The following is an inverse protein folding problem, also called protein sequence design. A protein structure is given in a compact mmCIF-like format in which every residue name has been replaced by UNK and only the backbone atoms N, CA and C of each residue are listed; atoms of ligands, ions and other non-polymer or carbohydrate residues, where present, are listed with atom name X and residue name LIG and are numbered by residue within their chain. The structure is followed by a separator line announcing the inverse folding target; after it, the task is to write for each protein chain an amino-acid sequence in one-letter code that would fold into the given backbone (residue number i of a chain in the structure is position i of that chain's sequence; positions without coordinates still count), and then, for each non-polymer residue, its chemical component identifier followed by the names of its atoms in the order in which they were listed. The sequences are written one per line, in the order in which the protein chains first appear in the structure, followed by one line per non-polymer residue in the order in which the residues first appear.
data_IF_493695375290
#
_entry.id   IF_493695375290
#
_cell.length_a   1.000
_cell.length_b   1.000
_cell.length_c   1.000
_cell.angle_alpha   90.00
_cell.angle_beta   90.00
_cell.angle_gamma   90.00
#
_symmetry.space_group_name_H-M   'P 1'
#
loop_
_entity.id
_entity.type
_entity.pdbx_description
1 polymer ?
#
# COMPACT_ATOMS: atom_id res chain seq x y z
N UNK A 1 -44.74 -13.76 -72.93
CA UNK A 1 -44.36 -12.15 -73.10
C UNK A 1 -42.71 -12.18 -72.97
N UNK A 2 -42.29 -12.03 -73.45
CA UNK A 2 -40.67 -11.95 -73.71
C UNK A 2 -40.35 -10.13 -74.20
N UNK A 3 -38.96 -9.83 -73.94
CA UNK A 3 -37.99 -8.49 -73.94
C UNK A 3 -37.76 -8.41 -72.93
N UNK A 4 -36.10 -8.74 -72.12
CA UNK A 4 -35.06 -8.73 -72.66
C UNK A 4 -34.17 -6.95 -72.50
N UNK A 5 -33.20 -6.74 -71.90
CA UNK A 5 -32.03 -6.74 -72.58
C UNK A 5 -30.88 -6.41 -71.79
N UNK A 6 -29.56 -6.61 -71.30
CA UNK A 6 -28.59 -7.01 -71.55
C UNK A 6 -27.21 -6.49 -71.32
N UNK A 7 -26.31 -6.34 -70.29
CA UNK A 7 -24.65 -5.41 -69.98
C UNK A 7 -24.67 -4.62 -71.47
N UNK A 8 -23.31 -3.97 -71.12
CA UNK A 8 -21.42 -4.50 -71.10
C UNK A 8 -20.80 -3.83 -70.45
N UNK A 9 -19.58 -4.63 -69.86
CA UNK A 9 -18.18 -4.09 -69.79
C UNK A 9 -17.59 -3.17 -70.14
N UNK A 10 -16.91 -2.81 -69.31
CA UNK A 10 -15.08 -2.25 -69.19
C UNK A 10 -14.98 -1.42 -69.32
N UNK A 11 -13.57 -0.84 -68.72
CA UNK A 11 -12.41 0.31 -68.82
C UNK A 11 -12.18 1.16 -67.36
N UNK A 12 -10.79 1.08 -66.48
CA UNK A 12 -10.26 1.24 -65.80
C UNK A 12 -9.69 3.02 -66.27
N UNK A 13 -9.60 3.84 -65.37
CA UNK A 13 -8.37 4.61 -65.20
C UNK A 13 -7.87 4.71 -63.99
N UNK A 14 -6.81 4.81 -63.32
CA UNK A 14 -6.59 5.76 -62.38
C UNK A 14 -5.68 6.85 -63.16
N UNK A 15 -5.18 8.11 -62.65
CA UNK A 15 -5.14 8.24 -61.06
C UNK A 15 -5.93 9.30 -60.56
N UNK A 16 -5.83 9.98 -59.26
CA UNK A 16 -4.93 11.44 -58.74
C UNK A 16 -5.15 11.57 -56.91
N UNK A 17 -4.68 11.92 -56.18
CA UNK A 17 -4.23 12.61 -55.38
C UNK A 17 -5.72 12.31 -54.05
N UNK A 18 -5.18 12.29 -52.87
CA UNK A 18 -5.69 12.77 -51.75
C UNK A 18 -6.16 13.92 -50.81
N UNK A 19 -7.11 14.59 -50.91
CA UNK A 19 -7.53 15.92 -50.09
C UNK A 19 -7.33 16.21 -48.70
N UNK A 20 -6.93 17.13 -48.73
CA UNK A 20 -6.36 18.11 -47.86
C UNK A 20 -7.24 18.36 -46.31
N UNK A 21 -6.48 18.29 -45.07
CA UNK A 21 -6.58 18.89 -43.61
C UNK A 21 -8.38 18.94 -43.46
N UNK A 22 -8.58 18.23 -42.24
CA UNK A 22 -9.35 18.57 -41.34
C UNK A 22 -8.51 18.85 -40.18
N UNK A 23 -8.65 20.49 -39.46
CA UNK A 23 -7.61 20.52 -38.35
C UNK A 23 -8.74 20.42 -37.24
N UNK A 24 -8.84 19.23 -36.31
CA UNK A 24 -9.43 18.96 -35.42
C UNK A 24 -8.27 19.40 -34.03
N UNK A 25 -9.07 20.44 -33.22
CA UNK A 25 -8.28 21.13 -32.11
C UNK A 25 -7.77 19.87 -30.97
N UNK A 26 -5.68 19.71 -30.64
CA UNK A 26 -5.52 18.98 -29.74
C UNK A 26 -6.06 19.39 -28.54
N UNK A 27 -6.92 19.54 -27.77
CA UNK A 27 -7.01 19.76 -26.70
C UNK A 27 -5.26 19.48 -26.12
N UNK A 28 -4.60 20.00 -25.60
CA UNK A 28 -3.19 20.51 -24.72
C UNK A 28 -3.57 19.71 -23.53
N UNK A 29 -3.47 18.46 -23.30
CA UNK A 29 -3.27 17.85 -21.43
C UNK A 29 -1.76 18.34 -20.92
N UNK A 30 -1.93 19.13 -19.88
CA UNK A 30 -1.11 19.52 -19.03
C UNK A 30 -1.19 18.34 -18.26
N UNK A 31 0.51 18.24 -18.02
CA UNK A 31 1.00 17.10 -17.07
C UNK A 31 1.07 17.64 -15.78
N UNK A 32 0.10 17.13 -15.28
CA UNK A 32 0.26 16.95 -14.04
C UNK A 32 1.19 15.80 -13.34
N UNK A 33 2.70 16.07 -13.32
CA UNK A 33 3.60 15.79 -12.56
C UNK A 33 4.10 16.40 -11.82
N UNK A 34 3.36 16.19 -10.32
CA UNK A 34 3.44 17.14 -9.47
C UNK A 34 4.61 16.51 -8.79
N UNK A 35 5.68 16.76 -8.90
CA UNK A 35 7.17 16.15 -8.24
C UNK A 35 7.58 16.65 -7.14
N UNK A 36 6.85 15.85 -6.09
CA UNK A 36 7.48 16.15 -4.64
C UNK A 36 8.53 15.70 -4.18
N UNK A 37 10.02 17.31 -4.81
CA UNK A 37 10.88 17.20 -4.41
C UNK A 37 10.90 18.21 -3.17
N UNK A 38 10.52 17.53 -2.52
CA UNK A 38 10.94 18.06 -0.65
C UNK A 38 12.15 18.64 -0.74
N UNK A 39 12.46 19.83 -1.46
CA UNK A 39 14.14 20.59 -1.08
C UNK A 39 13.75 21.82 -0.10
N UNK A 40 13.36 21.78 1.10
CA UNK A 40 13.27 22.55 1.79
C UNK A 40 14.67 23.04 1.71
N UNK A 41 15.05 24.34 1.34
CA UNK A 41 16.42 25.55 1.46
C UNK A 41 16.66 25.73 2.83
N UNK A 42 16.74 24.56 3.63
CA UNK A 42 17.51 24.90 4.67
C UNK A 42 19.49 25.05 4.74
N UNK A 43 19.52 25.99 4.65
CA UNK A 43 21.19 26.55 4.22
C UNK A 43 21.81 25.87 5.74
N UNK A 44 22.09 24.33 5.58
CA UNK A 44 23.05 24.15 6.84
C UNK A 44 24.10 23.67 5.56
N UNK A 45 25.47 23.88 4.87
CA UNK A 45 26.68 22.95 4.89
C UNK A 45 26.09 22.39 3.54
N UNK A 46 25.25 23.19 2.32
CA UNK A 46 25.53 22.79 0.88
C UNK A 46 25.24 21.42 0.52
N UNK A 47 24.71 20.57 1.31
CA UNK A 47 24.18 19.44 0.90
C UNK A 47 22.54 19.56 1.20
N UNK A 48 21.95 19.44 0.04
CA UNK A 48 20.95 19.11 -0.43
C UNK A 48 19.85 17.66 0.52
N UNK A 49 19.39 17.58 1.51
CA UNK A 49 18.97 16.39 2.29
C UNK A 49 17.87 16.28 1.16
N UNK A 50 17.98 14.94 0.31
CA UNK A 50 16.88 14.68 -0.02
C UNK A 50 16.05 13.59 0.88
N UNK A 51 14.79 13.93 0.96
CA UNK A 51 13.88 13.29 1.74
C UNK A 51 13.18 12.65 1.19
N UNK A 52 13.67 11.23 1.23
CA UNK A 52 12.72 10.08 0.39
C UNK A 52 11.43 9.58 1.21
N UNK A 53 10.15 9.79 0.33
CA UNK A 53 8.68 10.04 1.31
C UNK A 53 8.65 8.16 1.96
N UNK A 54 7.81 8.02 3.07
CA UNK A 54 7.35 7.18 3.53
C UNK A 54 5.86 6.31 2.97
N UNK A 55 5.96 5.61 2.05
CA UNK A 55 4.16 4.85 2.00
C UNK A 55 3.62 3.86 3.01
N UNK A 56 2.91 4.61 3.90
CA UNK A 56 2.01 3.58 4.57
C UNK A 56 0.83 3.25 3.96
N UNK A 57 0.47 2.23 4.66
CA UNK A 57 -0.82 1.54 3.67
C UNK A 57 -1.28 0.32 4.52
N UNK A 58 -2.58 1.02 4.69
CA UNK A 58 -3.52 0.35 5.44
C UNK A 58 -4.18 -0.96 4.89
N UNK A 59 -4.06 -2.18 5.27
CA UNK A 59 -4.31 -3.28 4.23
C UNK A 59 -5.61 -3.29 4.91
N UNK A 60 -6.96 -4.17 3.86
CA UNK A 60 -8.40 -3.79 4.84
C UNK A 60 -9.46 -3.96 3.45
N UNK A 61 -10.57 -4.33 3.64
CA UNK A 61 -11.86 -3.89 2.24
C UNK A 61 -12.83 -3.01 2.79
N UNK A 62 -12.80 -2.45 1.68
CA UNK A 62 -13.67 -1.26 1.49
C UNK A 62 -15.44 -1.39 1.37
N UNK A 63 -16.05 -0.31 1.89
CA UNK A 63 -17.18 -0.98 1.47
C UNK A 63 -17.66 -0.40 3.50
N UNK A 64 -19.07 0.15 3.93
CA UNK A 64 -20.05 -0.38 5.28
C UNK A 64 -19.88 -1.71 5.64
N UNK A 65 -19.83 -2.87 5.25
CA UNK A 65 -19.66 -4.61 5.75
C UNK A 65 -18.77 -4.78 6.49
N UNK A 66 -17.68 -4.28 6.13
CA UNK A 66 -16.23 -4.41 6.56
C UNK A 66 -16.06 -2.83 7.69
N UNK A 67 -16.75 -2.41 7.93
CA UNK A 67 -15.96 -1.59 9.30
C UNK A 67 -15.91 -2.18 10.56
N UNK A 68 -15.32 -1.83 10.86
CA UNK A 68 -14.63 -2.34 12.71
C UNK A 68 -14.87 -3.95 12.26
N UNK A 69 -14.58 -4.36 11.45
CA UNK A 69 -13.79 -5.85 11.36
C UNK A 69 -12.78 -6.24 11.32
N UNK A 70 -12.46 -7.65 11.93
CA UNK A 70 -10.52 -7.50 12.79
C UNK A 70 -9.80 -7.71 11.12
N UNK A 71 -10.61 -7.48 10.21
CA UNK A 71 -9.47 -7.86 8.91
C UNK A 71 -9.41 -6.33 8.34
N UNK A 72 -10.22 -5.53 9.17
CA UNK A 72 -10.21 -3.91 8.76
C UNK A 72 -9.48 -3.26 9.69
N UNK A 73 -8.77 -3.97 10.47
CA UNK A 73 -8.02 -2.92 11.14
C UNK A 73 -6.72 -3.02 10.86
N UNK A 74 -6.07 -2.27 9.73
CA UNK A 74 -4.97 -1.99 8.80
C UNK A 74 -5.83 -0.43 8.19
N UNK A 75 -6.95 -0.38 8.08
CA UNK A 75 -7.82 1.17 7.87
C UNK A 75 -8.00 1.60 8.80
N UNK A 76 -8.30 1.25 9.79
CA UNK A 76 -8.37 1.60 11.38
C UNK A 76 -7.11 2.33 11.72
N UNK A 77 -5.85 1.86 11.18
CA UNK A 77 -4.64 2.37 11.76
C UNK A 77 -4.49 3.62 10.62
N UNK A 78 -4.32 3.83 9.63
CA UNK A 78 -4.53 4.69 9.17
C UNK A 78 -5.55 5.87 9.25
N UNK A 79 -6.66 5.36 9.78
CA UNK A 79 -7.49 6.67 10.06
C UNK A 79 -6.82 7.10 11.18
N UNK A 80 -6.02 6.31 12.03
CA UNK A 80 -6.08 6.73 13.70
C UNK A 80 -4.87 7.94 13.33
N UNK A 81 -3.73 7.23 12.18
CA UNK A 81 -2.92 7.94 11.57
C UNK A 81 -3.04 9.42 11.21
N UNK A 82 -3.93 9.55 9.88
CA UNK A 82 -4.41 10.62 9.05
C UNK A 82 -5.16 11.68 10.36
N UNK A 83 -5.77 11.64 11.42
CA UNK A 83 -6.46 11.92 12.70
C UNK A 83 -5.04 12.63 13.07
N UNK A 84 -4.53 11.98 13.87
CA UNK A 84 -3.26 12.41 14.75
C UNK A 84 -2.62 13.22 13.77
N UNK A 85 -2.42 12.79 12.91
CA UNK A 85 -1.29 14.17 11.94
C UNK A 85 -2.37 14.89 11.38
N UNK A 86 -3.09 15.28 11.13
CA UNK A 86 -3.97 16.53 10.42
C UNK A 86 -4.32 15.98 8.70
N UNK A 87 -4.00 14.74 8.13
CA UNK A 87 -3.84 14.44 7.08
C UNK A 87 -5.23 14.04 6.58
N UNK A 88 -5.78 15.22 5.67
CA UNK A 88 -6.70 14.57 4.54
C UNK A 88 -6.66 13.26 3.90
N UNK A 89 -7.57 12.55 3.93
CA UNK A 89 -7.47 11.10 2.88
C UNK A 89 -8.74 11.56 2.19
N UNK A 90 -8.34 12.25 0.82
CA UNK A 90 -9.74 12.94 0.23
C UNK A 90 -8.79 12.74 -1.50
N UNK A 91 -7.80 12.25 -1.89
CA UNK A 91 -7.63 12.01 -3.14
C UNK A 91 -7.34 10.35 -3.45
N UNK A 92 -8.16 10.08 -4.97
CA UNK A 92 -7.91 8.52 -5.12
C UNK A 92 -7.27 8.33 -6.07
N UNK A 93 -6.30 8.15 -6.30
CA UNK A 93 -5.21 7.14 -7.18
C UNK A 93 -4.52 6.04 -7.10
N UNK A 94 -4.44 5.23 -8.20
CA UNK A 94 -4.02 4.09 -7.98
C UNK A 94 -4.73 3.09 -7.70
N UNK A 95 -6.30 3.23 -7.59
CA UNK A 95 -7.33 2.53 -6.96
C UNK A 95 -7.40 2.22 -4.88
N UNK A 96 -6.61 3.23 -4.87
CA UNK A 96 -6.59 3.93 -3.23
C UNK A 96 -6.88 5.09 -3.25
N UNK A 97 -7.89 5.11 -1.46
CA UNK A 97 -8.19 6.62 -1.21
C UNK A 97 -6.10 6.76 -0.56
N UNK A 98 -5.96 8.22 -0.68
CA UNK A 98 -4.57 8.71 -0.68
C UNK A 98 -5.00 10.23 0.49
N UNK A 99 -3.64 10.31 1.17
CA UNK A 99 -3.67 11.43 2.36
C UNK A 99 -1.66 11.50 1.76
N UNK A 100 -2.05 12.85 2.26
CA UNK A 100 -0.41 13.46 1.71
C UNK A 100 -0.44 14.37 2.83
N UNK A 101 1.08 14.26 3.31
CA UNK A 101 1.08 15.16 4.58
C UNK A 101 2.78 14.75 5.40
N UNK A 102 2.80 15.12 6.14
CA UNK A 102 4.51 15.07 6.82
C UNK A 102 4.27 14.64 8.36
N UNK A 103 4.86 13.97 8.69
CA UNK A 103 5.62 13.60 10.18
C UNK A 103 6.89 14.76 10.22
N UNK A 104 6.86 15.21 11.03
CA UNK A 104 7.89 16.25 11.22
C UNK A 104 8.20 16.91 9.63
N UNK A 105 9.69 16.84 9.28
CA UNK A 105 9.95 16.88 7.89
C UNK A 105 9.92 15.99 7.58
N UNK A 106 9.61 15.00 7.53
CA UNK A 106 9.42 13.61 6.37
C UNK A 106 8.13 13.36 5.88
N UNK A 107 8.55 13.55 4.85
CA UNK A 107 6.93 13.38 3.79
C UNK A 107 6.59 11.91 3.87
N UNK A 108 5.17 11.97 4.56
CA UNK A 108 4.35 10.71 4.15
C UNK A 108 3.36 10.45 3.33
N UNK A 109 2.94 9.53 3.03
CA UNK A 109 1.72 9.27 2.01
C UNK A 109 1.08 8.10 2.94
N UNK A 110 -0.21 8.64 3.06
CA UNK A 110 -1.00 7.18 3.79
C UNK A 110 -2.17 6.58 2.30
N UNK A 111 -2.44 5.47 2.51
CA UNK A 111 -2.63 4.67 1.64
C UNK A 111 -3.80 3.93 2.29
N UNK A 112 -5.26 3.81 1.77
CA UNK A 112 -5.94 2.27 1.57
C UNK A 112 -6.39 1.97 0.67
N UNK A 113 -5.96 0.93 0.27
CA UNK A 113 -6.87 0.24 -1.54
C UNK A 113 -8.03 0.27 -1.22
N UNK A 114 -8.69 0.85 -2.18
CA UNK A 114 -10.19 0.63 -2.28
C UNK A 114 -10.25 -0.71 -3.49
N UNK A 115 -9.41 -1.27 -3.55
CA UNK A 115 -9.35 -3.13 -4.00
C UNK A 115 -9.72 -3.69 -2.80
N UNK A 116 -10.04 -5.25 -3.25
CA UNK A 116 -10.25 -6.62 -1.81
C UNK A 116 -8.76 -7.17 -1.11
N UNK A 117 -8.69 -7.15 -0.50
CA UNK A 117 -7.88 -7.38 0.58
C UNK A 117 -6.37 -8.18 -0.68
N UNK A 118 -6.50 -9.27 -1.25
CA UNK A 118 -6.18 -9.89 -1.87
C UNK A 118 -5.43 -9.55 -3.52
N UNK A 119 -6.03 -7.98 -3.44
CA UNK A 119 -5.35 -7.24 -4.54
C UNK A 119 -5.00 -6.18 -4.38
N UNK A 120 -4.77 -6.09 -2.88
CA UNK A 120 -3.80 -4.69 -2.76
C UNK A 120 -2.84 -4.33 -3.49
N UNK A 121 -2.01 -5.61 -4.15
CA UNK A 121 -0.94 -5.19 -4.77
C UNK A 121 -0.76 -4.26 -5.69
N UNK A 122 -2.18 -4.45 -6.73
CA UNK A 122 -2.77 -3.64 -7.72
C UNK A 122 -2.61 -2.05 -7.44
N UNK A 123 -2.89 -1.70 -5.91
CA UNK A 123 -2.61 -0.24 -5.69
C UNK A 123 -1.53 0.39 -4.74
N UNK A 124 -0.67 -0.57 -4.33
CA UNK A 124 0.37 -0.63 -3.72
C UNK A 124 1.26 -0.31 -4.63
N UNK A 125 1.37 -1.43 -5.72
CA UNK A 125 3.04 -1.10 -5.98
C UNK A 125 3.05 0.41 -7.17
N UNK A 126 1.94 0.66 -8.23
CA UNK A 126 1.94 1.40 -8.37
C UNK A 126 2.20 3.31 -8.09
N UNK A 127 1.79 2.92 -6.49
CA UNK A 127 1.59 4.41 -5.34
C UNK A 127 3.27 4.53 -5.39
N UNK A 128 3.52 2.98 -5.15
CA UNK A 128 4.93 3.24 -4.92
C UNK A 128 6.34 3.56 -5.62
N UNK A 129 5.97 3.16 -7.09
CA UNK A 129 6.67 3.32 -8.10
C UNK A 129 6.53 5.27 -8.80
N UNK A 130 4.97 5.60 -8.63
CA UNK A 130 4.44 6.94 -8.71
C UNK A 130 5.67 7.87 -7.96
N UNK A 131 5.43 7.89 -6.98
CA UNK A 131 6.28 8.92 -5.49
C UNK A 131 7.54 7.99 -5.81
N UNK A 132 8.17 7.45 -5.84
CA UNK A 132 9.52 7.02 -6.26
C UNK A 132 9.85 6.35 -4.61
N UNK A 133 9.08 5.49 -4.03
CA UNK A 133 8.96 5.44 -2.98
C UNK A 133 10.03 3.72 -2.84
N UNK A 134 11.31 4.24 -1.89
CA UNK A 134 12.12 3.09 -1.34
C UNK A 134 11.25 2.38 -0.73
N UNK A 135 11.82 0.73 -1.32
CA UNK A 135 11.37 -0.18 -0.13
C UNK A 135 11.12 -0.70 1.33
N UNK A 136 12.12 0.23 1.49
CA UNK A 136 12.89 0.23 2.85
C UNK A 136 11.66 1.10 3.33
N UNK A 137 11.07 2.06 3.28
CA UNK A 137 10.25 3.22 3.25
C UNK A 137 8.77 2.58 3.15
N UNK A 138 8.29 1.82 2.60
CA UNK A 138 7.31 0.80 2.74
C UNK A 138 6.39 0.36 3.88
N UNK A 139 5.60 0.85 4.84
CA UNK A 139 4.76 0.22 6.17
C UNK A 139 3.89 -0.52 5.28
N UNK A 140 2.95 -1.38 5.43
CA UNK A 140 1.61 -1.98 5.67
C UNK A 140 1.72 -2.43 6.76
N UNK A 141 0.38 -2.09 7.10
CA UNK A 141 -0.04 -2.12 8.18
C UNK A 141 -1.42 -2.90 8.11
N UNK A 142 -1.40 -4.76 9.01
CA UNK A 142 -2.10 -5.55 9.16
C UNK A 142 -2.53 -6.26 10.14
N UNK A 143 -3.51 -6.93 10.03
CA UNK A 143 -3.86 -8.22 11.06
C UNK A 143 -3.15 -8.93 10.90
N UNK A 144 -2.50 -9.47 12.37
CA UNK A 144 -2.30 -10.72 12.45
C UNK A 144 -2.89 -11.75 13.69
N UNK A 145 -3.19 -13.00 13.26
CA UNK A 145 -3.98 -13.91 14.03
C UNK A 145 -3.20 -14.94 15.45
N UNK A 146 -1.27 -14.54 14.66
CA UNK A 146 0.02 -15.44 15.44
C UNK A 146 0.11 -14.19 16.84
N UNK A 147 -0.08 -13.36 16.58
CA UNK A 147 -0.51 -11.71 18.06
C UNK A 147 -1.44 -11.90 18.74
N UNK A 148 -1.55 -11.97 20.31
CA UNK A 148 -2.83 -12.01 20.73
C UNK A 148 -3.17 -10.42 20.60
N UNK A 149 -4.55 -10.25 20.89
CA UNK A 149 -5.09 -9.13 20.58
C UNK A 149 -4.64 -7.63 21.29
N UNK A 150 -4.65 -6.66 20.43
CA UNK A 150 -4.43 -5.34 20.59
C UNK A 150 -2.71 -5.53 21.04
N UNK A 151 -1.87 -6.36 20.77
CA UNK A 151 -0.33 -6.84 21.10
C UNK A 151 0.07 -6.44 19.00
N UNK A 152 1.07 -5.25 19.22
CA UNK A 152 1.67 -4.86 17.65
C UNK A 152 3.25 -4.95 17.83
N UNK A 153 3.62 -5.28 16.27
CA UNK A 153 4.76 -5.67 16.19
C UNK A 153 5.13 -5.02 14.73
N UNK A 154 6.21 -4.24 14.96
CA UNK A 154 7.16 -3.62 14.33
C UNK A 154 8.55 -4.16 13.50
N UNK A 155 8.23 -4.62 11.91
CA UNK A 155 9.35 -5.73 11.98
C UNK A 155 9.81 -4.68 10.46
N UNK A 156 11.51 -4.45 10.44
CA UNK A 156 11.51 -4.53 9.07
C UNK A 156 12.20 -5.54 8.18
N UNK A 157 11.63 -6.91 8.31
CA UNK A 157 11.52 -8.14 7.49
C UNK A 157 10.48 -8.83 7.87
N UNK A 158 9.73 -9.29 6.98
CA UNK A 158 8.99 -10.21 7.11
C UNK A 158 9.38 -11.74 8.12
N UNK A 159 9.25 -12.16 9.19
CA UNK A 159 9.49 -13.47 9.72
C UNK A 159 8.69 -14.56 8.40
N UNK A 160 9.68 -15.54 8.47
CA UNK A 160 8.83 -16.70 8.12
C UNK A 160 7.74 -17.47 9.36
N UNK A 161 6.55 -16.65 9.56
CA UNK A 161 5.64 -17.24 10.73
C UNK A 161 5.76 -18.84 10.62
N UNK A 162 5.94 -19.50 11.30
CA UNK A 162 5.76 -21.14 11.12
C UNK A 162 4.56 -21.22 11.21
N UNK A 163 4.33 -22.57 10.77
CA UNK A 163 3.04 -23.29 10.44
C UNK A 163 1.77 -22.60 11.10
N UNK A 164 0.85 -22.40 10.69
CA UNK A 164 -0.93 -23.16 10.78
C UNK A 164 -1.48 -22.95 9.20
N UNK A 165 -2.27 -23.92 8.92
CA UNK A 165 -2.56 -24.09 7.63
C UNK A 165 -3.69 -23.26 6.84
N UNK A 166 -3.63 -23.18 5.56
CA UNK A 166 -4.48 -22.58 4.59
C UNK A 166 -4.88 -21.06 4.44
N UNK A 167 -4.72 -20.24 5.99
CA UNK A 167 -5.75 -19.43 6.06
C UNK A 167 -4.77 -18.38 6.01
N UNK A 168 -3.47 -18.40 6.57
CA UNK A 168 -2.55 -17.47 6.59
C UNK A 168 -1.76 -17.46 5.24
N UNK A 169 -1.68 -18.43 4.64
CA UNK A 169 -1.36 -18.95 3.18
C UNK A 169 -1.80 -17.64 2.08
N UNK A 170 -3.41 -17.17 1.53
CA UNK A 170 -3.59 -16.09 1.24
C UNK A 170 -3.29 -14.86 1.38
N UNK A 171 -3.16 -14.55 2.90
CA UNK A 171 -2.42 -13.03 3.48
C UNK A 171 -1.09 -13.05 2.77
N UNK A 172 -0.36 -14.26 2.99
CA UNK A 172 1.23 -14.32 2.93
C UNK A 172 1.25 -14.22 1.47
N UNK A 173 0.39 -14.53 0.47
CA UNK A 173 0.80 -14.74 -1.03
C UNK A 173 0.43 -13.44 -1.15
N UNK A 174 -0.73 -12.15 -0.52
CA UNK A 174 -0.75 -10.84 -0.85
C UNK A 174 -0.27 -10.64 -0.87
N UNK A 175 0.66 -10.40 1.00
CA UNK A 175 2.07 -9.66 1.34
C UNK A 175 3.09 -10.22 0.37
N UNK A 176 3.22 -10.75 -0.06
CA UNK A 176 4.41 -11.28 -0.65
C UNK A 176 3.95 -11.03 -2.96
N UNK A 177 2.61 -10.76 -2.90
CA UNK A 177 2.65 -10.12 -4.51
C UNK A 177 2.73 -8.91 -3.86
N UNK A 178 2.31 -8.27 -3.49
CA UNK A 178 2.91 -6.91 -3.11
C UNK A 178 3.80 -6.93 -2.87
N UNK A 179 4.93 -7.33 -2.64
CA UNK A 179 6.45 -7.17 -2.64
C UNK A 179 7.05 -7.09 -3.49
N UNK A 180 7.10 -8.57 -4.18
CA UNK A 180 6.83 -8.89 -5.86
C UNK A 180 7.11 -8.07 -6.23
N UNK A 181 5.63 -7.19 -6.55
CA UNK A 181 4.75 -6.32 -7.68
C UNK A 181 5.54 -4.99 -7.43
N UNK A 182 5.32 -4.32 -6.32
CA UNK A 182 6.63 -3.42 -5.80
C UNK A 182 7.50 -3.07 -6.41
N UNK A 183 8.59 -4.51 -6.41
CA UNK A 183 9.67 -5.00 -6.68
C UNK A 183 9.80 -4.63 -7.95
N UNK A 184 9.42 -5.71 -8.89
CA UNK A 184 9.27 -5.17 -10.24
C UNK A 184 8.66 -4.07 -11.38
N UNK A 185 7.65 -3.34 -10.40
CA UNK A 185 7.46 -1.93 -10.53
C UNK A 185 8.17 -0.44 -10.61
N UNK A 186 9.09 -0.68 -9.13
CA UNK A 186 10.02 0.19 -9.17
C UNK A 186 11.51 -0.26 -10.31
N UNK A 187 11.36 -1.07 -10.39
CA UNK A 187 12.80 -1.28 -11.23
C UNK A 187 12.40 -1.82 -13.18
N UNK A 188 10.97 -1.35 -13.34
CA UNK A 188 10.51 -0.27 -14.54
C UNK A 188 10.75 1.00 -14.60
N UNK A 189 10.28 1.54 -13.34
CA UNK A 189 10.08 3.15 -13.55
C UNK A 189 11.44 3.85 -13.09
N UNK A 190 12.54 3.42 -12.50
CA UNK A 190 13.55 3.47 -12.85
C UNK A 190 14.07 3.02 -14.17
N UNK A 191 14.11 3.79 -14.92
CA UNK A 191 15.29 3.27 -16.39
C UNK A 191 16.63 2.69 -16.06
N UNK A 192 16.68 1.46 -15.59
CA UNK A 192 17.81 0.29 -15.23
C UNK A 192 17.86 -0.76 -15.87
N UNK A 193 18.70 -0.43 -17.02
CA UNK A 193 18.87 -1.15 -18.15
C UNK A 193 19.62 -2.34 -17.34
N UNK A 194 19.09 -3.54 -17.80
CA UNK A 194 19.57 -4.96 -17.32
C UNK A 194 21.13 -5.51 -17.00
N UNK A 195 21.66 -4.56 -16.33
CA UNK A 195 23.16 -4.64 -16.25
C UNK A 195 23.32 -4.94 -14.95
N UNK A 196 23.86 -5.98 -14.70
CA UNK A 196 24.33 -6.39 -13.19
C UNK A 196 24.48 -6.29 -11.79
N UNK A 197 23.62 -4.96 -11.69
CA UNK A 197 23.28 -4.89 -10.46
C UNK A 197 22.10 -5.22 -9.78
N UNK A 198 21.52 -6.04 -9.99
CA UNK A 198 20.09 -7.16 -9.21
C UNK A 198 20.51 -7.94 -8.06
N UNK A 199 19.86 -7.24 -6.78
CA UNK A 199 20.21 -8.35 -5.78
C UNK A 199 19.58 -9.76 -6.01
N UNK A 200 20.08 -10.74 -6.46
CA UNK A 200 19.99 -12.17 -7.28
C UNK A 200 18.88 -12.57 -6.14
N UNK A 201 17.50 -12.69 -6.19
CA UNK A 201 16.34 -13.70 -5.62
C UNK A 201 16.19 -13.49 -4.40
N UNK A 202 17.05 -12.69 -3.39
CA UNK A 202 16.54 -12.92 -1.81
C UNK A 202 16.23 -11.51 -1.41
N UNK A 203 16.50 -10.95 -1.92
CA UNK A 203 16.27 -9.16 -1.32
C UNK A 203 14.42 -8.95 -0.93
N UNK A 204 13.54 -9.48 -1.34
CA UNK A 204 12.30 -9.35 -1.67
C UNK A 204 12.00 -8.96 -0.07
N UNK A 205 12.48 -9.16 0.72
CA UNK A 205 12.47 -9.28 2.50
C UNK A 205 12.08 -7.81 3.09
N UNK A 206 12.64 -6.60 2.12
CA UNK A 206 12.62 -5.42 2.78
C UNK A 206 11.82 -4.50 2.68
N UNK A 207 10.13 -5.03 3.05
CA UNK A 207 8.89 -4.29 3.36
C UNK A 207 9.18 -4.12 4.79
N UNK A 208 8.94 -2.93 4.98
CA UNK A 208 8.55 -2.76 6.68
C UNK A 208 7.46 -3.28 6.63
N UNK A 209 6.85 -4.26 7.78
CA UNK A 209 5.80 -4.44 7.94
C UNK A 209 5.37 -4.15 9.24
N UNK A 210 4.55 -3.61 9.73
CA UNK A 210 3.50 -3.37 11.02
C UNK A 210 2.53 -4.37 10.94
N UNK A 211 2.11 -4.83 12.20
CA UNK A 211 1.49 -5.98 12.49
C UNK A 211 0.49 -5.40 14.01
N UNK A 212 -0.54 -5.61 13.47
CA UNK A 212 -1.76 -5.68 14.68
C UNK A 212 -2.03 -6.59 15.14
N UNK A 213 -2.13 -7.07 15.90
CA UNK A 213 -2.43 -8.41 16.89
C UNK A 213 -3.87 -8.73 16.87
N UNK A 214 -4.74 -9.71 16.69
CA UNK A 214 -6.16 -9.65 16.29
C UNK A 214 -6.27 -11.22 17.32
N UNK A 215 -5.52 -12.17 17.70
CA UNK A 215 -6.25 -13.51 18.45
C UNK A 215 -6.05 -14.11 17.18
N UNK A 216 -6.47 -15.37 17.61
CA UNK A 216 -6.41 -16.64 17.05
C UNK A 216 -8.22 -16.66 17.40
N UNK A 217 -8.67 -17.55 16.01
CA UNK A 217 -10.16 -17.98 16.14
C UNK A 217 -10.44 -18.70 17.31
N UNK A 218 -11.78 -18.60 18.41
CA UNK A 218 -11.94 -19.85 19.30
C UNK A 218 -12.42 -21.41 18.67
N UNK A 219 -11.95 -21.88 18.91
CA UNK A 219 -12.23 -23.60 18.48
C UNK A 219 -12.25 -23.75 17.32
N UNK A 220 -13.09 -24.45 16.39
CA UNK A 220 -13.50 -24.97 15.22
C UNK A 220 -13.90 -23.56 14.31
N UNK A 221 -14.20 -22.51 14.22
CA UNK A 221 -14.84 -21.40 14.01
C UNK A 221 -13.61 -21.01 12.70
N UNK A 222 -14.96 -20.51 11.38
CA UNK A 222 -14.10 -20.84 10.04
C UNK A 222 -13.51 -19.00 10.27
N UNK A 223 -12.07 -18.96 9.49
CA UNK A 223 -11.61 -18.41 9.50
C UNK A 223 -11.74 -17.03 9.32
N UNK A 224 -12.22 -16.94 7.76
CA UNK A 224 -12.99 -15.81 6.90
C UNK A 224 -13.95 -15.65 8.05
N UNK A 225 -14.96 -16.53 8.13
CA UNK A 225 -16.12 -15.63 9.79
C UNK A 225 -15.50 -14.77 10.85
N UNK A 226 -14.38 -15.63 11.19
CA UNK A 226 -13.48 -14.95 12.40
C UNK A 226 -13.00 -13.33 11.79
N UNK A 227 -12.09 -13.23 10.78
CA UNK A 227 -12.14 -12.35 10.36
C UNK A 227 -13.13 -11.02 10.06
N UNK A 228 -13.91 -11.19 9.31
CA UNK A 228 -15.18 -11.04 8.85
C UNK A 228 -16.08 -9.73 10.47
N UNK A 229 -15.95 -10.53 10.96
CA UNK A 229 -16.76 -10.43 12.84
C UNK A 229 -16.23 -8.92 13.04
N UNK A 230 -16.88 -8.06 14.24
CA UNK A 230 -16.34 -7.39 14.69
C UNK A 230 -15.98 -7.79 15.91
N UNK A 231 -15.06 -6.82 16.64
CA UNK A 231 -14.15 -7.42 17.79
C UNK A 231 -15.72 -7.19 19.24
N UNK A 232 -15.35 -7.85 19.91
CA UNK A 232 -16.42 -7.26 21.01
C UNK A 232 -15.92 -6.57 21.59
N UNK A 233 -16.28 -5.87 22.76
CA UNK A 233 -16.27 -4.41 23.78
C UNK A 233 -14.85 -4.78 24.23
N UNK A 234 -14.50 -5.83 24.72
CA UNK A 234 -13.24 -6.30 25.50
C UNK A 234 -12.34 -5.68 24.84
N UNK A 235 -12.26 -6.66 23.69
CA UNK A 235 -10.97 -6.72 22.48
C UNK A 235 -11.10 -5.02 21.83
N UNK A 236 -12.00 -4.72 21.46
CA UNK A 236 -12.29 -3.71 20.78
C UNK A 236 -11.13 -2.21 21.79
N UNK A 237 -11.69 -2.68 22.76
CA UNK A 237 -11.10 -1.33 23.85
C UNK A 237 -9.40 -1.69 23.84
N UNK A 238 -8.95 -3.21 24.07
CA UNK A 238 -7.42 -3.41 23.40
C UNK A 238 -7.53 -2.91 21.80
N UNK A 239 -7.21 -3.17 21.14
CA UNK A 239 -7.21 -2.56 19.68
C UNK A 239 -7.36 -0.94 19.79
N UNK A 240 -8.21 -0.45 20.18
CA UNK A 240 -8.22 1.35 20.14
C UNK A 240 -6.72 1.49 21.14
N UNK A 241 -6.67 1.14 22.09
CA UNK A 241 -5.34 1.33 22.39
C UNK A 241 -3.79 1.17 22.09
N UNK A 242 -4.41 -0.13 21.34
CA UNK A 242 -3.26 -0.26 20.00
C UNK A 242 -2.73 0.53 19.26
N UNK A 243 -4.38 1.31 18.79
CA UNK A 243 -4.22 1.83 17.42
C UNK A 243 -3.45 3.33 17.80
N UNK A 244 -4.13 3.78 19.37
CA UNK A 244 -3.40 4.72 19.93
C UNK A 244 -1.51 5.07 20.26
N UNK A 245 -1.08 3.53 20.57
CA UNK A 245 -0.05 3.56 20.61
C UNK A 245 1.05 2.84 19.22
N UNK A 246 -0.06 2.14 18.23
CA UNK A 246 0.06 2.55 16.91
C UNK A 246 0.60 3.34 16.29
N UNK A 247 0.02 5.14 16.23
CA UNK A 247 0.35 5.75 15.61
C UNK A 247 1.86 7.10 16.15
N UNK A 248 2.34 6.24 17.76
CA UNK A 248 3.43 6.54 18.59
C UNK A 248 4.56 6.34 17.92
N UNK A 249 4.22 4.81 17.39
CA UNK A 249 5.62 3.84 17.14
C UNK A 249 5.57 4.18 15.47
N UNK A 250 4.81 4.59 14.86
CA UNK A 250 4.80 4.86 13.71
C UNK A 250 5.49 6.32 13.16
N UNK A 251 5.43 7.42 13.97
CA UNK A 251 5.73 8.75 14.30
C UNK A 251 7.61 8.55 14.73
N UNK A 252 7.82 7.62 15.25
CA UNK A 252 9.16 6.88 15.71
C UNK A 252 10.01 6.32 15.02
N UNK A 253 9.08 5.44 13.90
CA UNK A 253 10.03 4.61 12.70
C UNK A 253 10.20 6.04 11.44
N UNK A 254 8.87 6.66 11.33
CA UNK A 254 9.33 7.54 10.33
C UNK A 254 10.53 8.93 11.21
N UNK A 255 10.55 9.23 11.63
CA UNK A 255 11.32 9.93 12.35
C UNK A 255 13.23 8.93 12.52
N UNK A 256 12.95 8.33 13.39
CA UNK A 256 14.26 7.74 13.78
C UNK A 256 14.91 6.07 13.16
N UNK A 257 14.06 5.72 12.31
CA UNK A 257 14.04 4.64 11.47
C UNK A 257 13.61 3.13 12.71
N UNK A 258 14.22 2.04 12.04
CA UNK A 258 14.12 1.18 12.74
C UNK A 258 15.45 0.96 13.87
N UNK A 259 15.11 2.33 15.01
CA UNK A 259 16.01 2.35 16.00
C UNK A 259 15.92 1.76 17.10
N UNK A 260 16.54 1.66 17.81
CA UNK A 260 16.29 1.05 19.69
C UNK A 260 14.82 1.74 20.24
N UNK A 261 14.59 2.67 19.50
CA UNK A 261 12.70 2.81 20.12
C UNK A 261 12.04 2.22 19.78
N UNK A 262 12.62 1.58 18.67
CA UNK A 262 11.38 0.01 18.56
C UNK A 262 11.42 -0.60 18.73
N UNK A 263 12.76 -1.29 18.98
CA UNK A 263 13.17 -2.48 19.58
C UNK A 263 12.32 -3.11 20.91
N UNK A 264 12.53 -1.04 21.63
CA UNK A 264 11.60 -1.11 23.22
C UNK A 264 10.56 -1.18 23.08
N UNK A 265 9.93 -0.49 22.09
CA UNK A 265 8.45 -0.86 21.85
C UNK A 265 7.87 -2.06 21.67
N UNK A 266 8.35 -3.01 20.45
CA UNK A 266 8.51 -4.02 20.65
C UNK A 266 8.15 -5.06 22.00
N UNK A 267 9.55 -5.04 22.85
CA UNK A 267 9.57 -5.33 23.76
C UNK A 267 8.08 -5.08 24.87
N UNK A 268 7.81 -4.09 24.89
CA UNK A 268 6.82 -3.69 25.46
C UNK A 268 5.63 -4.36 25.27
N UNK A 269 5.61 -4.50 23.90
CA UNK A 269 3.82 -5.25 23.49
C UNK A 269 4.19 -7.05 23.72
N UNK A 270 5.48 -7.23 23.65
CA UNK A 270 5.33 -8.44 24.11
C UNK A 270 5.28 -8.51 25.52
N UNK A 271 5.63 -8.31 26.28
CA UNK A 271 5.12 -8.44 27.92
C UNK A 271 3.67 -7.38 28.66
N UNK A 272 3.33 -6.73 27.22
CA UNK A 272 1.59 -6.24 27.54
C UNK A 272 0.51 -7.71 27.94
N UNK A 273 1.33 -8.54 27.26
CA UNK A 273 0.27 -9.82 27.18
C UNK A 273 0.71 -10.92 28.41
N UNK A 274 1.68 -10.66 28.74
CA UNK A 274 2.22 -11.20 30.36
C UNK A 274 1.92 -10.77 31.75
N UNK A 275 1.19 -9.61 31.85
CA UNK A 275 0.85 -8.97 32.98
C UNK A 275 -0.05 -9.95 33.66
N UNK A 276 0.25 -10.78 34.49
CA UNK A 276 -0.65 -11.21 35.06
C UNK A 276 -1.02 -10.80 36.18
N UNK A 277 -3.10 -10.44 36.04
CA UNK A 277 -3.17 -9.63 37.09
C UNK A 277 -3.22 -10.05 38.17
N UNK A 278 -2.55 -9.61 39.28
CA UNK A 278 -1.80 -10.02 40.39
C UNK A 278 -3.31 -9.41 41.23
#
# INVERSE_FOLDING_TARGET
MWYAISCPNSCTPHPRGPPQSLKFLQKRSVPTSFRIRASLSNQYNGATVEYTPWLIVGLGNPGKKYHRTRHNVGFEMIDAISEAQGIPMNTIQSKALVGIGSIGEVPILLAKPQAYMNFSGESVGPLAAHYHVPLRHILLAYDEMSLPNGVLRVQPKGGHGHHNGLGNFRKYETLVGIGRYVISQVARGLHISAGNGYPKKSNSKAVGRRVIGIGNPPGNMDLKAYLLQKFSALERHQIDEALKQGVGAVRSLVLDGFSQSITRFNLGQKYKYHKVEL
#
